data_IF_666094735927
#
_entry.id   IF_666094735927
#
_cell.length_a   1.000
_cell.length_b   1.000
_cell.length_c   1.000
_cell.angle_alpha   90.00
_cell.angle_beta   90.00
_cell.angle_gamma   90.00
#
_symmetry.space_group_name_H-M   'P 1'
#
loop_
_entity.id
_entity.type
_entity.pdbx_description
1 polymer ?
#
# COMPACT_ATOMS: atom_id res chain seq x y z
N UNK A 1 -3.23 -14.47 -22.88
CA UNK A 1 -2.31 -14.78 -21.87
C UNK A 1 -2.33 -14.36 -20.88
N UNK A 2 -2.42 -12.50 -20.09
CA UNK A 2 -2.22 -12.12 -18.89
C UNK A 2 -3.32 -12.55 -17.71
N UNK A 3 -4.52 -13.09 -18.56
CA UNK A 3 -5.08 -13.53 -17.45
C UNK A 3 -4.87 -14.77 -16.66
N UNK A 4 -4.40 -15.55 -17.44
CA UNK A 4 -3.64 -16.91 -17.39
C UNK A 4 -2.90 -17.01 -16.22
N UNK A 5 -1.84 -15.37 -16.76
CA UNK A 5 -0.34 -15.27 -15.60
C UNK A 5 -0.87 -14.75 -13.79
N UNK A 6 -2.12 -13.96 -14.19
CA UNK A 6 -3.01 -13.78 -12.98
C UNK A 6 -3.64 -14.64 -12.14
N UNK A 7 -3.99 -15.68 -12.61
CA UNK A 7 -4.76 -17.01 -12.00
C UNK A 7 -3.87 -17.43 -11.55
N UNK A 8 -2.47 -17.63 -12.38
CA UNK A 8 -1.51 -18.58 -11.39
C UNK A 8 -0.86 -17.91 -10.64
N UNK A 9 -0.35 -16.66 -10.26
CA UNK A 9 0.13 -15.80 -9.25
C UNK A 9 -1.18 -15.70 -8.23
N UNK A 10 -2.38 -15.99 -8.45
CA UNK A 10 -3.37 -15.92 -7.30
C UNK A 10 -3.12 -17.05 -6.66
N UNK A 11 -2.95 -18.07 -7.70
CA UNK A 11 -3.04 -19.57 -6.95
C UNK A 11 -2.22 -19.89 -5.96
N UNK A 12 -0.45 -19.52 -6.88
CA UNK A 12 0.86 -19.98 -5.80
C UNK A 12 0.32 -19.17 -4.65
N UNK A 13 -0.24 -17.71 -4.47
CA UNK A 13 -0.43 -17.21 -3.33
C UNK A 13 -1.43 -17.81 -2.23
N UNK A 14 -2.44 -18.39 -2.72
CA UNK A 14 -3.16 -19.06 -1.76
C UNK A 14 -2.57 -20.79 -0.99
N UNK A 15 -1.02 -20.97 -2.15
CA UNK A 15 -0.13 -22.27 -1.29
C UNK A 15 0.98 -21.24 -0.59
N UNK A 16 0.76 -20.26 -0.59
CA UNK A 16 1.58 -19.56 0.71
C UNK A 16 1.36 -18.52 1.78
N UNK A 17 0.72 -18.95 2.40
CA UNK A 17 -0.51 -18.66 3.99
C UNK A 17 0.63 -17.71 4.44
N UNK A 18 1.56 -18.51 4.64
CA UNK A 18 2.88 -17.20 5.79
C UNK A 18 3.01 -16.14 4.89
N UNK A 19 2.86 -15.83 3.86
CA UNK A 19 3.23 -14.94 3.07
C UNK A 19 2.12 -13.88 3.17
N UNK A 20 0.84 -14.73 3.12
CA UNK A 20 -0.48 -13.68 3.31
C UNK A 20 -0.70 -13.12 4.73
N UNK A 21 -0.24 -14.05 5.89
CA UNK A 21 -0.34 -13.85 6.89
C UNK A 21 0.36 -12.71 7.52
N UNK A 22 1.74 -13.22 7.42
CA UNK A 22 2.65 -12.01 7.81
C UNK A 22 2.62 -10.67 7.19
N UNK A 23 2.46 -10.96 5.59
CA UNK A 23 2.44 -8.96 5.43
C UNK A 23 1.37 -8.26 5.93
N UNK A 24 0.13 -8.81 6.09
CA UNK A 24 -1.26 -8.14 6.85
C UNK A 24 -1.38 -8.30 8.04
N UNK A 25 -0.53 -9.33 8.81
CA UNK A 25 -0.45 -9.47 10.67
C UNK A 25 0.03 -7.96 10.91
N UNK A 26 0.71 -7.68 10.28
CA UNK A 26 1.65 -6.17 11.40
C UNK A 26 0.36 -5.16 10.99
N UNK A 27 -0.03 -4.72 9.54
CA UNK A 27 -0.72 -3.38 9.95
C UNK A 27 -1.88 -3.78 10.88
N UNK A 28 -2.66 -5.13 10.49
CA UNK A 28 -3.95 -5.64 11.24
C UNK A 28 -3.17 -5.36 12.63
N UNK A 29 -2.74 -6.03 13.21
CA UNK A 29 -2.13 -6.05 14.77
C UNK A 29 -2.34 -4.56 15.23
N UNK A 30 -1.29 -4.25 14.75
CA UNK A 30 -1.15 -2.72 14.77
C UNK A 30 -2.10 -1.73 14.95
N UNK A 31 -2.92 -1.82 13.57
CA UNK A 31 -4.31 -1.29 13.80
C UNK A 31 -5.27 -1.52 15.13
N UNK A 32 -5.34 -2.42 15.36
CA UNK A 32 -5.80 -3.13 16.45
C UNK A 32 -5.55 -2.96 18.20
N UNK A 33 -4.01 -2.75 18.01
CA UNK A 33 -3.29 -2.41 19.31
C UNK A 33 -3.43 -0.57 19.43
N UNK A 34 -3.49 0.01 18.46
CA UNK A 34 -4.00 1.53 18.40
C UNK A 34 -5.15 1.96 18.49
N UNK A 35 -6.06 0.74 18.20
CA UNK A 35 -7.67 1.28 18.25
C UNK A 35 -7.61 0.79 20.17
N UNK A 36 -7.36 -0.33 20.88
CA UNK A 36 -7.37 -0.82 21.59
C UNK A 36 -7.04 0.44 22.98
N UNK A 37 -6.00 1.01 22.31
CA UNK A 37 -5.30 1.87 23.23
C UNK A 37 -6.08 3.46 23.29
N UNK A 38 -6.47 3.61 21.46
CA UNK A 38 -6.99 5.35 20.98
C UNK A 38 -8.28 5.11 20.89
N UNK A 39 -8.51 3.98 20.34
CA UNK A 39 -9.84 4.28 20.03
C UNK A 39 -11.11 5.23 20.65
N UNK A 40 -12.08 5.71 19.71
CA UNK A 40 -12.88 6.58 20.50
C UNK A 40 -12.38 7.83 21.05
N UNK A 41 -10.99 7.87 21.28
CA UNK A 41 -10.45 9.09 22.07
C UNK A 41 -10.74 10.21 20.72
N UNK A 42 -11.66 11.31 21.24
CA UNK A 42 -11.86 12.62 20.59
C UNK A 42 -10.65 13.24 21.16
N UNK A 43 -9.86 14.20 20.32
CA UNK A 43 -8.60 14.57 20.94
C UNK A 43 -7.90 15.98 19.67
N UNK A 44 -7.51 16.70 20.10
CA UNK A 44 -7.30 17.80 19.20
C UNK A 44 -5.87 16.62 17.78
N UNK A 45 -5.44 16.43 18.77
CA UNK A 45 -3.97 15.94 18.22
C UNK A 45 -3.87 14.92 17.04
N UNK A 46 -5.62 14.55 17.02
CA UNK A 46 -5.98 13.57 15.70
C UNK A 46 -6.30 13.94 14.53
N UNK A 47 -6.23 15.22 14.28
CA UNK A 47 -6.42 16.21 13.15
C UNK A 47 -7.43 16.01 12.69
N UNK A 48 -8.97 16.29 13.78
CA UNK A 48 -10.40 16.56 13.87
C UNK A 48 -11.13 16.03 13.50
N UNK A 49 -10.68 14.42 13.52
CA UNK A 49 -11.85 13.37 14.07
C UNK A 49 -11.20 12.65 14.97
N UNK A 50 -11.56 11.32 15.48
CA UNK A 50 -11.22 10.60 16.96
C UNK A 50 -10.13 9.73 16.43
N UNK A 51 -9.76 9.16 17.54
CA UNK A 51 -8.78 7.80 16.88
C UNK A 51 -9.46 7.27 16.36
N UNK A 52 -10.28 6.46 15.94
CA UNK A 52 -11.13 5.41 15.65
C UNK A 52 -10.87 5.53 13.63
N UNK A 53 -11.46 6.40 13.57
CA UNK A 53 -10.58 6.87 12.29
C UNK A 53 -9.58 7.37 11.73
N UNK A 54 -9.00 7.90 12.56
CA UNK A 54 -7.91 8.60 12.58
C UNK A 54 -6.67 6.79 11.86
N UNK A 55 -6.90 5.67 13.01
CA UNK A 55 -5.75 4.58 13.33
C UNK A 55 -6.44 3.82 11.73
N UNK A 56 -7.93 3.60 11.40
CA UNK A 56 -7.86 2.35 10.16
C UNK A 56 -8.01 3.31 9.27
N UNK A 57 -8.13 4.70 8.68
CA UNK A 57 -7.35 5.39 7.11
C UNK A 57 -5.99 4.59 7.36
N UNK A 58 -5.03 5.46 8.43
CA UNK A 58 -3.59 5.02 8.22
C UNK A 58 -3.08 3.69 8.35
N UNK A 59 -3.98 2.48 8.53
CA UNK A 59 -3.61 1.26 8.46
C UNK A 59 -3.97 0.63 7.42
N UNK A 60 -5.08 1.03 6.45
CA UNK A 60 -5.33 0.97 5.28
C UNK A 60 -4.95 1.17 4.45
N UNK A 61 -4.19 3.17 4.66
CA UNK A 61 -2.89 3.30 4.05
C UNK A 61 -1.16 2.16 3.94
N UNK A 62 -0.99 1.88 5.26
CA UNK A 62 0.18 1.09 5.66
C UNK A 62 -0.37 -0.17 5.31
N UNK A 63 -1.16 -0.86 5.27
CA UNK A 63 -1.34 -2.17 4.10
C UNK A 63 -1.26 -2.03 2.62
N UNK A 64 -1.29 -1.03 1.94
CA UNK A 64 -0.72 -1.02 0.69
C UNK A 64 0.22 -0.43 0.29
N UNK A 65 0.97 0.30 1.44
CA UNK A 65 2.42 0.57 1.53
C UNK A 65 3.47 -0.31 1.76
N UNK A 66 3.24 -1.27 2.61
CA UNK A 66 3.94 -2.57 3.47
C UNK A 66 3.72 -3.75 1.67
N UNK A 67 2.50 -3.35 1.54
CA UNK A 67 2.77 -4.45 -0.16
C UNK A 67 3.09 -3.91 -1.28
N UNK A 68 3.72 -2.59 -1.44
CA UNK A 68 3.98 -1.64 -2.49
C UNK A 68 5.64 -1.98 -2.36
N UNK A 69 6.23 -1.34 -1.14
CA UNK A 69 7.83 -1.23 -0.95
C UNK A 69 8.61 -1.83 -0.09
N UNK A 70 7.59 -3.54 0.35
CA UNK A 70 8.15 -4.94 0.34
C UNK A 70 7.77 -5.95 -0.50
N UNK A 71 6.57 -6.31 -0.32
CA UNK A 71 6.29 -7.57 -0.91
C UNK A 71 6.46 -7.51 -2.61
N UNK A 72 5.85 -6.56 -3.45
CA UNK A 72 5.90 -6.91 -4.63
C UNK A 72 7.16 -6.39 -4.94
N UNK A 73 8.28 -5.43 -4.77
CA UNK A 73 9.83 -5.63 -5.20
C UNK A 73 10.51 -7.20 -4.64
N UNK A 74 10.14 -7.18 -3.60
CA UNK A 74 10.91 -8.32 -3.27
C UNK A 74 10.62 -9.83 -4.32
N UNK A 75 9.09 -9.64 -4.47
CA UNK A 75 9.01 -11.19 -5.40
C UNK A 75 8.82 -10.84 -6.71
N UNK A 76 8.94 -9.56 -7.12
CA UNK A 76 9.88 -10.11 -8.72
C UNK A 76 11.05 -9.50 -8.74
N UNK A 77 11.86 -9.32 -7.59
CA UNK A 77 13.42 -9.63 -7.62
C UNK A 77 13.82 -11.25 -7.84
N UNK A 78 13.21 -11.77 -6.29
CA UNK A 78 12.88 -13.53 -6.40
C UNK A 78 12.78 -14.15 -7.99
N UNK A 79 11.75 -13.60 -8.21
CA UNK A 79 11.62 -14.32 -9.51
C UNK A 79 12.52 -13.71 -10.53
N UNK A 80 13.53 -12.96 -10.42
CA UNK A 80 14.59 -12.52 -11.60
C UNK A 80 15.89 -13.21 -10.67
N UNK A 81 16.22 -13.23 -9.62
CA UNK A 81 17.28 -14.41 -9.15
C UNK A 81 16.42 -15.99 -9.43
N UNK A 82 16.01 -16.20 -9.54
CA UNK A 82 15.02 -17.86 -9.84
C UNK A 82 15.31 -18.00 -11.12
N UNK A 83 15.80 -16.79 -12.10
CA UNK A 83 15.19 -17.09 -13.63
C UNK A 83 14.08 -17.57 -13.98
N UNK A 84 12.88 -17.15 -13.31
CA UNK A 84 11.65 -17.14 -13.59
C UNK A 84 11.15 -15.97 -14.86
N UNK A 85 11.98 -14.90 -14.45
CA UNK A 85 11.63 -14.02 -15.39
C UNK A 85 11.90 -14.39 -16.80
N UNK A 86 13.65 -14.91 -16.49
CA UNK A 86 14.19 -15.35 -18.07
C UNK A 86 13.37 -16.17 -19.08
N UNK A 87 12.73 -17.21 -17.78
CA UNK A 87 12.01 -18.78 -18.55
C UNK A 87 11.15 -17.80 -19.12
N UNK A 88 9.94 -16.52 -18.48
CA UNK A 88 9.21 -15.63 -19.11
C UNK A 88 9.35 -14.94 -20.50
N UNK A 89 10.35 -14.62 -20.57
CA UNK A 89 10.73 -13.81 -21.89
C UNK A 89 10.73 -15.03 -23.15
N UNK A 90 11.78 -16.00 -22.58
CA UNK A 90 11.89 -17.25 -23.56
C UNK A 90 10.56 -17.82 -23.95
N UNK A 91 9.56 -17.82 -23.28
CA UNK A 91 8.09 -17.82 -23.54
C UNK A 91 7.13 -17.41 -24.40
N UNK A 92 8.11 -15.89 -24.51
CA UNK A 92 7.13 -14.83 -25.52
C UNK A 92 6.21 -13.76 -24.75
N UNK A 93 6.33 -14.14 -23.27
CA UNK A 93 5.31 -13.31 -22.28
C UNK A 93 6.21 -11.87 -22.49
N UNK A 94 5.40 -11.21 -22.64
CA UNK A 94 5.73 -9.34 -22.70
C UNK A 94 6.20 -9.02 -21.15
N UNK A 95 7.23 -8.43 -20.43
CA UNK A 95 7.42 -7.62 -19.39
C UNK A 95 6.08 -6.70 -18.94
N UNK A 96 5.12 -6.51 -19.73
CA UNK A 96 3.98 -5.52 -19.42
C UNK A 96 2.98 -6.27 -18.37
N UNK A 97 3.13 -7.72 -19.16
CA UNK A 97 1.97 -8.66 -19.14
C UNK A 97 2.44 -9.01 -17.37
N UNK A 98 3.75 -9.50 -16.96
CA UNK A 98 4.18 -9.63 -15.97
C UNK A 98 4.13 -8.42 -14.77
N UNK A 99 4.31 -7.51 -15.34
CA UNK A 99 3.62 -5.76 -14.19
C UNK A 99 2.36 -5.80 -14.26
N UNK A 100 1.51 -6.34 -15.04
CA UNK A 100 0.25 -6.18 -14.72
C UNK A 100 -0.26 -7.30 -13.71
N UNK A 101 0.32 -8.55 -13.82
CA UNK A 101 -0.21 -9.24 -13.33
C UNK A 101 -0.04 -9.52 -11.78
N UNK A 102 1.11 -8.66 -11.21
CA UNK A 102 1.57 -7.91 -10.02
C UNK A 102 0.37 -6.45 -9.92
N UNK A 103 -0.11 -5.64 -10.28
CA UNK A 103 -1.08 -5.24 -9.87
C UNK A 103 -1.98 -5.72 -9.74
N UNK A 104 -2.32 -6.52 -10.10
CA UNK A 104 -3.96 -7.06 -9.90
C UNK A 104 -3.85 -8.02 -8.93
N UNK A 105 -2.41 -8.54 -8.43
CA UNK A 105 -2.28 -9.37 -7.13
C UNK A 105 -2.34 -8.65 -5.92
N UNK A 106 -1.90 -7.41 -5.90
CA UNK A 106 -1.42 -6.56 -4.99
C UNK A 106 -2.83 -5.70 -4.67
N UNK A 107 -3.86 -5.47 -5.88
CA UNK A 107 -5.22 -4.97 -5.61
C UNK A 107 -5.86 -6.03 -4.74
N UNK A 108 -5.95 -7.27 -4.99
CA UNK A 108 -6.48 -8.47 -4.81
C UNK A 108 -5.93 -8.56 -3.20
N UNK A 109 -4.96 -8.52 -2.31
CA UNK A 109 -4.34 -8.82 -1.12
C UNK A 109 -4.59 -7.22 -0.68
N UNK A 110 -4.48 -6.04 -0.98
CA UNK A 110 -5.29 -4.96 -0.54
C UNK A 110 -6.57 -5.01 -0.18
N UNK A 111 -7.24 -5.20 -0.82
CA UNK A 111 -9.12 -5.41 -1.01
C UNK A 111 -8.95 -6.51 0.46
N UNK A 112 -8.04 -7.57 0.68
CA UNK A 112 -8.56 -8.59 1.24
C UNK A 112 -7.94 -8.36 2.54
N UNK A 113 -7.15 -7.16 2.87
CA UNK A 113 -6.45 -6.80 4.17
C UNK A 113 -7.05 -5.64 4.54
N UNK A 114 -8.06 -4.87 3.58
CA UNK A 114 -8.76 -3.78 4.16
C UNK A 114 -10.42 -4.49 4.20
N UNK A 115 -10.71 -5.12 4.11
CA UNK A 115 -12.26 -6.17 4.07
C UNK A 115 -11.48 -6.84 5.96
N UNK A 116 -10.72 -7.25 6.11
CA UNK A 116 -10.66 -7.58 7.50
C UNK A 116 -10.31 -6.10 8.33
N UNK A 117 -9.09 -5.49 8.13
CA UNK A 117 -9.51 -4.44 8.44
C UNK A 117 -10.98 -3.64 9.34
N UNK A 118 -11.88 -3.29 8.10
CA UNK A 118 -13.17 -3.03 7.98
C UNK A 118 -13.45 -3.49 8.94
N UNK A 119 -14.12 -4.74 8.86
CA UNK A 119 -14.24 -5.54 9.48
C UNK A 119 -14.26 -5.87 10.90
N UNK A 120 -12.80 -6.32 11.55
CA UNK A 120 -12.50 -5.43 13.27
C UNK A 120 -12.49 -4.43 13.34
N UNK A 121 -12.73 -3.12 12.69
CA UNK A 121 -13.03 -2.22 13.34
C UNK A 121 -14.36 -1.45 13.03
N UNK A 122 -15.25 -1.88 12.28
CA UNK A 122 -16.99 -1.82 12.54
C UNK A 122 -17.49 -2.56 13.56
N UNK A 123 -17.35 -3.93 13.65
CA UNK A 123 -17.28 -4.68 14.52
C UNK A 123 -17.17 -4.44 16.10
N UNK A 124 -15.97 -3.90 16.31
CA UNK A 124 -14.75 -4.21 17.75
C UNK A 124 -14.48 -2.69 18.12
N UNK A 125 -14.89 -1.50 17.48
CA UNK A 125 -14.81 0.08 17.48
C UNK A 125 -15.39 0.96 17.23
N UNK A 126 -17.00 0.31 16.89
CA UNK A 126 -17.62 1.54 16.65
C UNK A 126 -17.12 2.45 15.84
N UNK A 127 -16.28 1.96 14.11
CA UNK A 127 -16.03 2.77 13.29
C UNK A 127 -17.33 3.52 12.78
N UNK A 128 -16.93 5.01 12.85
CA UNK A 128 -18.03 6.12 11.79
C UNK A 128 -18.08 5.45 10.28
N UNK A 129 -18.97 5.41 9.62
CA UNK A 129 -19.20 4.51 8.14
C UNK A 129 -18.49 6.31 7.63
N UNK A 130 -17.67 6.63 6.33
CA UNK A 130 -17.33 7.35 5.83
C UNK A 130 -18.32 8.20 5.03
N UNK A 131 -17.89 9.67 5.30
CA UNK A 131 -19.39 10.72 4.48
C UNK A 131 -19.28 10.71 3.38
N UNK A 132 -17.99 10.47 2.17
CA UNK A 132 -17.94 9.73 0.88
C UNK A 132 -17.55 8.87 0.75
N UNK A 133 -18.35 7.61 0.57
CA UNK A 133 -17.76 6.21 -0.14
C UNK A 133 -16.93 6.41 -1.22
N UNK A 134 -17.70 6.98 -2.55
CA UNK A 134 -17.17 6.89 -3.52
C UNK A 134 -15.44 7.67 -3.82
N UNK A 135 -15.23 8.87 -2.62
CA UNK A 135 -14.10 9.29 -2.49
C UNK A 135 -13.43 8.05 -2.18
N UNK A 136 -13.60 7.25 -0.62
CA UNK A 136 -12.70 6.32 -0.23
C UNK A 136 -12.13 5.33 -1.54
N UNK A 137 -13.03 5.00 -1.72
CA UNK A 137 -13.35 3.87 -2.86
C UNK A 137 -11.70 4.02 -3.81
N UNK A 138 -12.09 5.54 -4.39
CA UNK A 138 -11.52 5.73 -5.51
C UNK A 138 -10.35 6.36 -4.97
N UNK A 139 -9.49 6.53 -3.75
CA UNK A 139 -8.15 7.04 -3.20
C UNK A 139 -7.95 6.29 -2.38
N UNK A 140 -8.36 4.50 -2.64
CA UNK A 140 -7.68 3.59 -2.10
C UNK A 140 -7.21 2.60 -2.93
N UNK A 141 -8.11 2.66 -4.50
CA UNK A 141 -7.88 2.36 -6.12
C UNK A 141 -6.85 2.88 -6.53
N UNK A 142 -6.92 4.31 -5.94
CA UNK A 142 -5.40 5.19 -6.79
C UNK A 142 -4.24 4.84 -6.23
N UNK A 143 -4.46 4.64 -4.40
CA UNK A 143 -3.36 3.98 -3.76
C UNK A 143 -2.74 2.42 -4.32
N UNK A 144 -3.55 2.00 -4.70
CA UNK A 144 -3.30 0.95 -4.97
C UNK A 144 -1.96 0.58 -6.20
N UNK A 145 -2.86 1.38 -7.19
CA UNK A 145 -2.24 1.42 -8.49
C UNK A 145 -1.07 1.98 -8.38
N UNK A 146 -0.88 3.17 -7.30
CA UNK A 146 0.67 3.73 -7.30
C UNK A 146 1.74 3.15 -6.77
N UNK A 147 1.48 2.04 -5.45
CA UNK A 147 2.13 1.86 -4.37
C UNK A 147 2.36 0.64 -5.65
N UNK A 148 1.82 -0.50 -6.29
CA UNK A 148 2.00 -1.04 -6.86
C UNK A 148 2.73 -0.99 -8.18
N UNK A 149 3.01 0.23 -8.79
CA UNK A 149 3.78 0.40 -9.63
C UNK A 149 5.46 1.45 -9.13
N UNK A 150 5.19 1.89 -7.88
CA UNK A 150 6.40 1.78 -7.28
C UNK A 150 7.12 0.78 -6.95
N UNK A 151 5.97 -0.59 -6.48
CA UNK A 151 6.88 -1.57 -6.21
C UNK A 151 7.08 -2.84 -7.34
N UNK A 152 6.53 -2.53 -8.08
CA UNK A 152 7.27 -3.08 -9.73
C UNK A 152 8.36 -2.45 -9.64
N UNK A 153 8.26 -0.90 -9.65
CA UNK A 153 9.67 -0.36 -10.18
C UNK A 153 10.84 -0.45 -9.58
N UNK A 154 10.85 -0.63 -8.05
CA UNK A 154 11.50 -1.10 -7.71
C UNK A 154 12.53 -2.58 -7.46
N UNK A 155 11.17 -3.34 -7.62
CA UNK A 155 11.75 -4.51 -8.25
C UNK A 155 12.12 -4.88 -9.23
N UNK A 156 12.08 -3.92 -10.37
CA UNK A 156 13.05 -4.12 -11.65
C UNK A 156 14.22 -3.40 -11.45
N UNK A 157 14.26 -2.48 -10.15
CA UNK A 157 15.54 -1.77 -10.62
C UNK A 157 16.68 -2.01 -9.51
N UNK A 158 16.19 -2.90 -7.86
CA UNK A 158 16.81 -3.60 -7.22
C UNK A 158 18.00 -4.72 -7.33
N UNK A 159 18.88 -5.25 -7.31
CA UNK A 159 19.61 -6.09 -7.74
C UNK A 159 19.53 -7.48 -7.20
N UNK A 160 18.73 -7.81 -6.04
CA UNK A 160 18.45 -9.01 -5.69
C UNK A 160 17.22 -8.81 -4.51
N UNK A 161 16.31 -9.61 -4.38
CA UNK A 161 15.48 -9.87 -3.14
C UNK A 161 15.79 -9.17 -1.80
N UNK A 162 17.27 -9.87 -1.26
CA UNK A 162 17.64 -9.12 -0.05
C UNK A 162 17.59 -7.44 -0.34
N UNK A 163 17.99 -7.32 -1.33
CA UNK A 163 17.86 -5.70 -1.70
C UNK A 163 17.04 -4.62 -1.71
N UNK A 164 16.31 -5.40 -1.93
CA UNK A 164 14.11 -5.48 -1.88
C UNK A 164 14.17 -5.40 -0.95
N UNK A 165 14.43 -6.13 -0.05
CA UNK A 165 13.93 -6.34 1.51
C UNK A 165 14.35 -5.02 2.07
N UNK A 166 15.62 -5.27 1.77
CA UNK A 166 16.48 -3.75 2.92
C UNK A 166 15.89 -2.31 2.96
N UNK A 167 15.66 -2.01 1.12
CA UNK A 167 15.10 -1.10 0.73
C UNK A 167 14.03 -0.52 0.93
N UNK A 168 13.37 -1.28 0.94
CA UNK A 168 11.88 -1.81 1.17
C UNK A 168 11.25 -1.36 2.93
N UNK A 169 12.03 -2.02 3.79
CA UNK A 169 12.04 -1.42 5.36
C UNK A 169 12.02 -0.60 5.92
N UNK A 170 13.08 0.18 4.83
CA UNK A 170 13.83 1.57 5.26
C UNK A 170 12.69 2.63 4.58
N UNK A 171 11.88 2.07 3.90
CA UNK A 171 11.01 3.05 2.75
C UNK A 171 9.67 3.09 3.72
N UNK A 172 9.74 1.54 3.70
CA UNK A 172 8.03 1.15 4.54
C UNK A 172 8.25 2.06 5.99
N UNK A 173 9.01 1.50 7.34
CA UNK A 173 9.47 2.14 8.27
C UNK A 173 9.46 3.24 8.20
N UNK A 174 10.45 4.22 7.61
CA UNK A 174 10.75 5.76 7.42
C UNK A 174 9.25 6.71 7.32
N UNK A 175 8.34 5.84 6.25
CA UNK A 175 7.47 6.70 6.07
C UNK A 175 6.11 6.62 7.32
N UNK A 176 5.64 5.09 7.33
CA UNK A 176 4.89 4.37 8.97
C UNK A 176 5.02 5.42 9.41
N UNK A 177 5.95 5.93 10.37
CA UNK A 177 6.13 6.57 11.77
C UNK A 177 6.04 7.62 11.27
N UNK A 178 5.91 8.57 9.91
CA UNK A 178 5.83 10.20 10.14
C UNK A 178 4.04 10.24 9.74
N UNK A 179 3.35 9.50 9.03
CA UNK A 179 2.20 9.52 8.36
C UNK A 179 0.94 9.16 9.58
N UNK A 180 1.53 8.46 11.09
CA UNK A 180 0.74 8.29 11.72
C UNK A 180 0.34 6.78 12.08
N UNK A 181 1.57 6.30 11.52
CA UNK A 181 1.83 4.38 11.99
C UNK A 181 2.15 4.09 13.32
N UNK A 182 2.21 5.39 14.47
CA UNK A 182 2.18 5.44 15.74
C UNK A 182 1.78 6.77 16.69
N UNK A 183 2.56 7.77 16.51
CA UNK A 183 2.06 8.78 17.17
C UNK A 183 1.03 9.99 16.53
N UNK A 184 -0.58 9.98 16.82
CA UNK A 184 -1.12 11.05 15.76
C UNK A 184 -0.12 12.50 15.70
N UNK A 185 -1.05 13.17 14.34
CA UNK A 185 -0.22 13.98 14.18
C UNK A 185 0.18 15.06 14.66
N UNK A 186 -0.34 15.58 15.94
CA UNK A 186 -0.57 16.45 17.21
C UNK A 186 0.70 16.32 17.76
N UNK A 187 1.44 15.00 18.16
CA UNK A 187 2.17 14.66 18.75
C UNK A 187 4.01 15.33 18.37
N UNK A 188 4.11 15.21 16.84
CA UNK A 188 4.61 15.44 15.80
C UNK A 188 5.25 16.69 15.99
N UNK A 189 6.78 17.26 15.47
CA UNK A 189 6.78 18.39 15.51
C UNK A 189 6.46 19.04 14.02
N UNK A 190 6.15 20.08 13.83
CA UNK A 190 5.44 20.89 12.97
C UNK A 190 6.22 20.61 11.15
N UNK A 191 7.49 20.51 11.71
CA UNK A 191 8.51 19.92 10.65
C UNK A 191 8.30 18.55 9.73
N UNK A 192 7.95 17.36 10.55
CA UNK A 192 8.13 16.17 10.44
C UNK A 192 6.46 15.95 9.40
N UNK A 193 5.52 16.63 10.13
CA UNK A 193 4.29 16.47 9.70
C UNK A 193 4.58 17.22 8.12
N UNK A 194 4.91 18.69 8.17
CA UNK A 194 5.25 19.11 6.58
C UNK A 194 6.07 17.86 5.13
N UNK A 195 6.95 17.49 6.34
CA UNK A 195 7.77 16.29 5.43
C UNK A 195 6.83 14.80 5.11
N UNK A 196 5.96 14.80 6.55
CA UNK A 196 5.06 13.29 6.11
C UNK A 196 3.95 13.79 4.88
N UNK A 197 3.69 14.73 4.71
CA UNK A 197 2.44 15.31 4.15
C UNK A 197 3.14 15.96 2.40
N UNK A 198 4.24 15.53 2.29
CA UNK A 198 4.98 15.05 0.69
C UNK A 198 5.40 13.88 -0.01
N UNK A 199 5.32 12.62 1.25
CA UNK A 199 5.43 11.29 0.95
C UNK A 199 4.34 10.64 0.15
N UNK A 200 4.49 9.80 -0.27
CA UNK A 200 3.30 8.89 -1.49
C UNK A 200 2.51 8.74 -0.36
N UNK A 201 3.06 7.99 1.03
CA UNK A 201 2.51 7.46 2.05
C UNK A 201 1.48 8.05 2.79
N UNK A 202 2.27 9.47 2.91
CA UNK A 202 1.43 10.57 3.50
C UNK A 202 -0.05 10.74 2.40
N UNK A 203 0.42 11.42 1.32
CA UNK A 203 -0.41 11.77 0.39
C UNK A 203 -1.47 10.64 0.39
N UNK A 204 -1.51 9.13 0.60
CA UNK A 204 -2.38 8.21 0.35
C UNK A 204 -3.23 8.25 1.73
N UNK A 205 -2.85 8.29 2.65
CA UNK A 205 -3.13 8.47 4.04
C UNK A 205 -4.60 9.41 4.30
N UNK A 206 -4.28 10.93 3.85
CA UNK A 206 -4.47 12.00 3.51
C UNK A 206 -6.01 11.51 2.60
N UNK A 207 -5.50 11.44 1.49
CA UNK A 207 -6.20 11.23 0.40
C UNK A 207 -7.50 9.67 0.48
N UNK A 208 -7.29 8.96 2.19
CA UNK A 208 -8.25 8.22 2.51
C UNK A 208 -9.32 8.50 3.66
N UNK A 209 -8.59 9.28 4.47
CA UNK A 209 -9.18 10.15 5.23
C UNK A 209 -10.28 10.96 4.89
N UNK A 210 -9.55 12.00 4.39
CA UNK A 210 -10.87 13.34 4.02
C UNK A 210 -12.07 13.22 4.04
N UNK A 211 -12.24 12.34 2.55
CA UNK A 211 -13.39 11.60 2.08
C UNK A 211 -14.06 11.16 2.99
N UNK A 212 -13.31 10.12 4.69
CA UNK A 212 -13.66 9.96 5.53
C UNK A 212 -14.53 10.89 6.41
N UNK A 213 -13.92 12.03 6.35
CA UNK A 213 -14.19 13.09 7.81
C UNK A 213 -15.28 13.67 6.72
N UNK A 214 -15.35 14.19 5.17
CA UNK A 214 -16.31 14.93 4.59
C UNK A 214 -16.26 15.80 4.03
N UNK A 215 -14.10 16.34 4.34
CA UNK A 215 -13.64 17.37 3.62
C UNK A 215 -13.18 17.60 2.59
N UNK A 216 -14.20 16.27 1.36
CA UNK A 216 -13.89 16.12 0.60
C UNK A 216 -12.77 15.39 -0.29
N UNK A 217 -12.40 15.05 -1.37
CA UNK A 217 -11.14 14.35 -2.41
C UNK A 217 -10.66 15.53 -2.76
N UNK A 218 -8.92 15.32 -2.10
CA UNK A 218 -8.20 15.93 -2.38
C UNK A 218 -7.56 15.31 -3.53
N UNK A 219 -7.77 16.18 -4.77
CA UNK A 219 -7.84 15.95 -6.03
C UNK A 219 -5.98 16.65 -6.18
N UNK A 220 -5.37 16.61 -5.67
CA UNK A 220 -4.20 17.23 -5.64
C UNK A 220 -3.27 16.26 -5.50
N UNK A 221 -3.96 15.61 -4.49
CA UNK A 221 -2.83 14.57 -3.61
C UNK A 221 -3.23 12.99 -4.79
N UNK A 222 -4.32 12.83 -4.87
CA UNK A 222 -4.85 12.12 -5.79
C UNK A 222 -4.12 12.12 -7.56
N UNK A 223 -4.02 13.54 -8.04
CA UNK A 223 -3.05 13.50 -8.71
C UNK A 223 -1.99 13.30 -9.05
N UNK A 224 -1.28 13.77 -8.12
CA UNK A 224 0.23 13.63 -7.37
C UNK A 224 0.33 11.97 -7.59
N UNK A 225 -0.45 11.18 -6.58
CA UNK A 225 -0.56 9.74 -6.90
C UNK A 225 -0.48 9.06 -8.33
N UNK A 226 -1.42 9.20 -8.97
CA UNK A 226 -1.63 9.21 -10.31
C UNK A 226 -0.22 9.21 -11.40
N UNK A 227 0.42 10.64 -11.01
CA UNK A 227 1.35 11.00 -12.13
C UNK A 227 2.57 9.96 -11.50
N UNK A 228 3.18 9.92 -10.44
CA UNK A 228 3.74 8.99 -9.86
C UNK A 228 3.05 7.60 -9.80
N UNK A 229 2.53 7.06 -10.54
CA UNK A 229 2.09 5.90 -10.90
C UNK A 229 2.57 5.90 -12.15
N UNK A 230 1.88 6.67 -13.08
CA UNK A 230 2.65 6.77 -14.65
C UNK A 230 3.94 6.56 -14.47
N UNK A 231 4.66 7.62 -14.31
CA UNK A 231 6.19 7.40 -13.91
C UNK A 231 6.92 6.42 -13.60
N UNK A 232 6.38 5.87 -12.46
CA UNK A 232 6.99 4.10 -11.80
C UNK A 232 6.59 3.41 -12.94
N UNK A 233 5.40 3.19 -13.61
CA UNK A 233 5.10 2.12 -14.40
C UNK A 233 6.13 2.33 -15.94
N UNK A 234 6.23 3.40 -16.65
CA UNK A 234 6.72 3.60 -17.60
C UNK A 234 8.32 3.39 -17.32
N UNK A 235 8.82 3.51 -16.34
CA UNK A 235 10.78 3.33 -15.88
C UNK A 235 10.11 2.23 -15.99
N UNK A 236 9.38 1.28 -14.97
CA UNK A 236 9.61 -0.20 -14.63
C UNK A 236 9.45 -0.96 -16.22
N UNK A 237 8.24 -0.64 -17.09
CA UNK A 237 8.00 -1.35 -18.48
C UNK A 237 9.95 -1.31 -19.45
N UNK A 238 9.92 0.13 -19.19
CA UNK A 238 11.18 0.22 -19.86
C UNK A 238 12.48 -0.38 -19.47
N UNK A 239 12.72 -1.05 -18.05
CA UNK A 239 13.72 -1.41 -17.65
C UNK A 239 13.28 -3.01 -17.52
N UNK A 240 11.79 -3.26 -17.26
CA UNK A 240 11.78 -5.18 -17.69
C UNK A 240 11.75 -5.73 -18.78
N UNK A 241 12.05 -4.07 -20.30
CA UNK A 241 12.14 -4.87 -21.40
C UNK A 241 13.60 -4.98 -21.86
N UNK A 242 14.46 -4.57 -21.26
CA UNK A 242 16.17 -4.34 -21.72
C UNK A 242 16.57 -5.43 -20.52
N UNK A 243 16.08 -6.32 -19.61
CA UNK A 243 16.57 -7.61 -18.83
C UNK A 243 16.43 -8.53 -19.50
#
# INVERSE_FOLDING_TARGET
>A
MTGQLVWTELKLLTREPLVLVFSLAFPVTMMVLLLVSFGGETSPVFGGGDGTVFYVTAYLAAAIAVLGFMGTPAHLAAYRDSGVLRRFQAAGLAGRAVAGSQVVVMAVLAVVGATVQLVIAYTGFDLAAPRDVAGVVTAFAVGVIAFSALGTLLGSLLPSARAAQGVGLVLFFGTFFLVGGGPPPGRLPAAVNTVAGYTPTGLLVDSIRRPWLGDGNDLTALGLLAALAAVAWVLAIRRLGRS
#
